data_IF_507851902853
#
_entry.id   IF_507851902853
#
_cell.length_a   1.000
_cell.length_b   1.000
_cell.length_c   1.000
_cell.angle_alpha   90.00
_cell.angle_beta   90.00
_cell.angle_gamma   90.00
#
_symmetry.space_group_name_H-M   'P 1'
#
loop_
_entity.id
_entity.type
_entity.pdbx_description
1 polymer ?
2 non-polymer ?
3 water ?
#
# COMPACT_ATOMS: atom_id res chain seq x y z
N UNK A 27 10.60 -15.18 -3.44
CA UNK A 27 10.48 -14.97 -1.97
C UNK A 27 9.33 -14.00 -1.62
N UNK A 28 9.47 -12.76 -2.07
CA UNK A 28 8.42 -11.79 -1.91
C UNK A 28 7.71 -11.65 -3.26
N UNK A 29 6.40 -11.87 -3.28
CA UNK A 29 5.61 -11.70 -4.49
C UNK A 29 4.80 -10.40 -4.39
N UNK A 30 4.97 -9.53 -5.37
CA UNK A 30 4.21 -8.32 -5.47
C UNK A 30 3.06 -8.49 -6.44
N UNK A 31 1.84 -8.32 -5.92
CA UNK A 31 0.63 -8.33 -6.73
C UNK A 31 -0.11 -7.02 -6.54
N UNK A 32 -0.54 -6.38 -7.62
CA UNK A 32 -1.38 -5.20 -7.49
C UNK A 32 -2.84 -5.56 -7.75
N UNK A 33 -3.76 -4.83 -7.11
CA UNK A 33 -5.17 -5.08 -7.29
C UNK A 33 -5.91 -3.75 -7.37
N UNK A 34 -7.15 -3.78 -7.88
CA UNK A 34 -7.91 -2.55 -8.02
C UNK A 34 -9.33 -2.71 -7.49
N UNK A 35 -9.83 -1.66 -6.84
CA UNK A 35 -11.24 -1.53 -6.53
C UNK A 35 -11.83 -0.54 -7.57
N UNK A 36 -12.49 -1.07 -8.59
CA UNK A 36 -13.13 -0.25 -9.62
C UNK A 36 -14.49 0.13 -9.11
N UNK A 37 -14.78 1.42 -9.10
CA UNK A 37 -16.05 1.94 -8.56
C UNK A 37 -16.94 2.52 -9.64
N UNK A 38 -18.19 2.06 -9.69
CA UNK A 38 -19.12 2.53 -10.71
C UNK A 38 -19.89 3.73 -10.18
N UNK A 39 -20.79 4.26 -11.02
CA UNK A 39 -21.58 5.44 -10.71
C UNK A 39 -22.34 5.29 -9.41
N UNK A 40 -22.68 4.06 -9.05
CA UNK A 40 -23.50 3.82 -7.85
C UNK A 40 -22.71 3.38 -6.61
N UNK A 41 -21.40 3.57 -6.61
CA UNK A 41 -20.53 3.07 -5.53
C UNK A 41 -20.53 1.54 -5.33
N UNK A 42 -20.69 0.81 -6.43
CA UNK A 42 -20.46 -0.62 -6.40
C UNK A 42 -19.02 -0.85 -6.79
N UNK A 43 -18.42 -1.85 -6.19
CA UNK A 43 -17.07 -2.25 -6.55
C UNK A 43 -17.14 -3.56 -7.32
N UNK A 44 -16.23 -3.77 -8.27
CA UNK A 44 -16.26 -5.01 -9.07
C UNK A 44 -15.42 -6.10 -8.45
N UNK A 45 -16.05 -7.25 -8.22
CA UNK A 45 -15.31 -8.47 -7.89
C UNK A 45 -15.42 -9.46 -9.04
N UNK A 46 -14.41 -10.32 -9.20
CA UNK A 46 -14.41 -11.34 -10.25
C UNK A 46 -14.13 -12.73 -9.67
N UNK A 47 -14.59 -13.75 -10.36
CA UNK A 47 -14.50 -15.11 -9.89
C UNK A 47 -14.04 -15.99 -11.05
N UNK A 48 -12.97 -16.75 -10.81
CA UNK A 48 -12.45 -17.70 -11.80
C UNK A 48 -13.54 -18.71 -12.20
N UNK A 49 -13.56 -19.14 -13.47
CA UNK A 49 -14.66 -20.05 -13.87
C UNK A 49 -14.60 -21.40 -13.12
N UNK A 50 -15.74 -22.06 -12.94
CA UNK A 50 -15.77 -23.34 -12.23
C UNK A 50 -14.89 -24.41 -12.92
N UNK A 51 -14.74 -24.34 -14.25
CA UNK A 51 -13.87 -25.25 -15.00
C UNK A 51 -14.22 -26.71 -14.76
N UNK A 52 -13.29 -27.48 -14.20
CA UNK A 52 -13.54 -28.90 -13.99
C UNK A 52 -13.80 -29.26 -12.53
N UNK A 53 -14.05 -28.27 -11.70
CA UNK A 53 -14.40 -28.58 -10.33
C UNK A 53 -15.44 -27.58 -9.85
N UNK A 54 -15.18 -27.00 -8.68
CA UNK A 54 -16.17 -26.11 -8.09
C UNK A 54 -15.90 -24.61 -8.26
N UNK A 55 -16.99 -23.86 -8.08
CA UNK A 55 -16.98 -22.38 -8.10
C UNK A 55 -15.94 -21.80 -7.11
N UNK A 56 -15.07 -20.91 -7.57
CA UNK A 56 -14.02 -20.30 -6.72
C UNK A 56 -14.47 -19.09 -5.90
N UNK A 57 -13.51 -18.35 -5.34
CA UNK A 57 -13.81 -17.20 -4.48
C UNK A 57 -13.98 -15.92 -5.29
N UNK A 58 -14.60 -14.91 -4.68
CA UNK A 58 -14.70 -13.56 -5.27
C UNK A 58 -13.49 -12.71 -4.89
N UNK A 59 -12.93 -11.98 -5.84
CA UNK A 59 -11.76 -11.21 -5.50
C UNK A 59 -11.61 -9.96 -6.35
N UNK A 60 -10.76 -9.05 -5.89
CA UNK A 60 -10.41 -7.87 -6.69
C UNK A 60 -9.63 -8.28 -7.92
N UNK A 61 -9.94 -7.67 -9.05
CA UNK A 61 -9.10 -7.94 -10.23
C UNK A 61 -7.68 -7.40 -10.03
N UNK A 62 -6.69 -8.09 -10.61
CA UNK A 62 -5.30 -7.68 -10.48
C UNK A 62 -4.31 -8.70 -10.99
N UNK A 63 -3.03 -8.48 -10.72
CA UNK A 63 -2.03 -9.45 -11.17
C UNK A 63 -0.65 -9.12 -10.68
N UNK A 64 0.30 -10.01 -11.01
CA UNK A 64 1.72 -9.87 -10.63
C UNK A 64 2.32 -8.59 -11.22
N UNK A 65 3.17 -7.92 -10.46
CA UNK A 65 3.99 -6.83 -11.03
C UNK A 65 5.22 -7.47 -11.70
N UNK A 66 5.31 -7.33 -13.03
CA UNK A 66 6.42 -7.92 -13.81
C UNK A 66 7.59 -6.95 -13.96
N UNK A 67 8.78 -7.49 -14.21
CA UNK A 67 10.03 -6.72 -14.48
C UNK A 67 9.88 -5.61 -15.52
N UNK A 68 10.43 -4.44 -15.21
CA UNK A 68 10.40 -3.32 -16.14
C UNK A 68 9.01 -2.69 -16.24
N UNK A 69 8.13 -3.04 -15.30
CA UNK A 69 6.82 -2.39 -15.18
C UNK A 69 6.70 -1.66 -13.84
N UNK A 70 6.12 -0.49 -13.85
CA UNK A 70 5.68 0.09 -12.59
C UNK A 70 4.46 -0.70 -12.05
N UNK A 71 4.16 -0.56 -10.74
CA UNK A 71 2.92 -1.17 -10.27
C UNK A 71 1.71 -0.68 -11.05
N UNK A 72 1.69 0.59 -11.42
CA UNK A 72 0.55 1.15 -12.16
C UNK A 72 0.42 0.52 -13.56
N UNK A 73 1.54 0.41 -14.27
CA UNK A 73 1.57 -0.23 -15.60
C UNK A 73 1.01 -1.65 -15.57
N UNK A 74 1.49 -2.46 -14.63
CA UNK A 74 1.00 -3.82 -14.38
C UNK A 74 -0.52 -3.88 -14.19
N UNK A 75 -1.03 -3.00 -13.32
CA UNK A 75 -2.45 -3.00 -13.02
C UNK A 75 -3.21 -2.61 -14.27
N UNK A 76 -2.75 -1.54 -14.94
CA UNK A 76 -3.40 -1.02 -16.14
C UNK A 76 -3.52 -2.13 -17.20
N UNK A 77 -2.42 -2.86 -17.41
CA UNK A 77 -2.42 -3.98 -18.36
C UNK A 77 -3.36 -5.12 -17.94
N UNK A 78 -3.33 -5.50 -16.68
CA UNK A 78 -4.24 -6.51 -16.12
C UNK A 78 -5.70 -6.19 -16.31
N UNK A 79 -6.06 -4.94 -16.05
CA UNK A 79 -7.44 -4.54 -16.21
C UNK A 79 -7.87 -4.57 -17.67
N UNK A 80 -6.93 -4.26 -18.57
CA UNK A 80 -7.27 -4.25 -19.99
C UNK A 80 -7.36 -5.70 -20.49
N UNK A 81 -6.39 -6.54 -20.14
CA UNK A 81 -6.43 -7.95 -20.52
C UNK A 81 -7.68 -8.67 -19.98
N UNK A 82 -7.99 -8.48 -18.69
CA UNK A 82 -9.03 -9.27 -18.05
C UNK A 82 -10.43 -8.76 -18.28
N UNK A 83 -10.58 -7.46 -18.48
CA UNK A 83 -11.90 -6.86 -18.42
C UNK A 83 -12.20 -5.92 -19.57
N UNK A 84 -11.20 -5.65 -20.40
CA UNK A 84 -11.30 -4.66 -21.46
C UNK A 84 -11.59 -3.27 -20.92
N UNK A 85 -11.18 -3.03 -19.66
CA UNK A 85 -11.32 -1.72 -19.00
C UNK A 85 -10.01 -0.92 -19.21
N UNK A 86 -10.17 0.34 -19.58
CA UNK A 86 -9.04 1.17 -19.93
C UNK A 86 -8.88 2.30 -18.92
N UNK A 87 -7.72 2.30 -18.27
CA UNK A 87 -7.46 3.16 -17.11
C UNK A 87 -6.21 3.95 -17.37
N UNK A 88 -6.21 5.22 -16.96
CA UNK A 88 -5.01 6.09 -16.94
C UNK A 88 -4.31 6.02 -15.58
N UNK A 89 -2.98 6.04 -15.56
CA UNK A 89 -2.22 6.02 -14.30
C UNK A 89 -2.65 7.12 -13.33
N UNK A 90 -2.90 8.34 -13.82
CA UNK A 90 -3.34 9.46 -12.96
C UNK A 90 -4.71 9.22 -12.31
N UNK A 91 -5.41 8.17 -12.74
CA UNK A 91 -6.72 7.88 -12.15
C UNK A 91 -6.72 6.70 -11.21
N UNK A 92 -5.54 6.11 -11.02
CA UNK A 92 -5.35 5.08 -9.99
C UNK A 92 -4.81 5.69 -8.69
N UNK A 93 -5.58 5.56 -7.60
CA UNK A 93 -5.17 6.09 -6.30
C UNK A 93 -4.84 5.01 -5.29
N UNK A 94 -3.61 5.07 -4.73
CA UNK A 94 -3.26 4.16 -3.65
C UNK A 94 -4.32 4.14 -2.55
N UNK A 95 -4.70 2.97 -2.07
CA UNK A 95 -5.64 2.91 -0.96
C UNK A 95 -4.96 2.27 0.24
N UNK A 96 -4.65 0.99 0.14
CA UNK A 96 -4.01 0.29 1.21
C UNK A 96 -3.25 -0.87 0.61
N UNK A 97 -2.70 -1.72 1.46
CA UNK A 97 -2.04 -2.89 0.98
C UNK A 97 -2.30 -4.04 1.94
N UNK A 98 -2.16 -5.26 1.43
CA UNK A 98 -2.17 -6.42 2.33
C UNK A 98 -0.80 -7.06 2.31
N UNK A 99 -0.49 -7.73 3.40
CA UNK A 99 0.76 -8.36 3.59
C UNK A 99 0.44 -9.67 4.33
N UNK A 100 0.83 -10.79 3.73
CA UNK A 100 0.29 -12.08 4.12
C UNK A 100 1.34 -13.14 3.85
N UNK A 101 1.67 -13.89 4.90
CA UNK A 101 2.65 -14.95 4.81
C UNK A 101 1.98 -16.24 4.33
N UNK A 102 2.62 -16.90 3.36
CA UNK A 102 2.23 -18.26 2.91
C UNK A 102 3.41 -19.19 3.19
N UNK A 103 3.21 -20.51 3.03
CA UNK A 103 4.24 -21.50 3.35
C UNK A 103 5.54 -21.31 2.58
N UNK A 104 5.46 -20.73 1.39
CA UNK A 104 6.57 -20.80 0.43
C UNK A 104 6.97 -19.42 -0.13
N UNK A 105 6.18 -18.39 0.20
CA UNK A 105 6.46 -17.03 -0.27
C UNK A 105 5.69 -16.00 0.55
N UNK A 106 6.11 -14.74 0.47
CA UNK A 106 5.36 -13.64 1.12
C UNK A 106 4.63 -12.81 0.06
N UNK A 107 3.35 -12.51 0.32
CA UNK A 107 2.58 -11.66 -0.57
C UNK A 107 2.56 -10.23 -0.05
N UNK A 108 2.96 -9.29 -0.88
CA UNK A 108 2.70 -7.89 -0.65
C UNK A 108 1.74 -7.43 -1.76
N UNK A 109 0.57 -6.95 -1.36
CA UNK A 109 -0.45 -6.62 -2.31
C UNK A 109 -1.03 -5.21 -2.16
N UNK A 110 -0.48 -4.25 -2.91
CA UNK A 110 -1.03 -2.91 -2.99
C UNK A 110 -2.43 -2.87 -3.69
N UNK A 111 -3.39 -2.26 -3.02
CA UNK A 111 -4.72 -2.02 -3.55
C UNK A 111 -4.93 -0.56 -3.95
N UNK A 112 -5.34 -0.36 -5.20
CA UNK A 112 -5.67 0.94 -5.76
C UNK A 112 -7.18 1.05 -5.88
N UNK A 113 -7.69 2.27 -5.87
CA UNK A 113 -9.07 2.48 -6.27
C UNK A 113 -9.14 3.34 -7.52
N UNK A 114 -10.22 3.16 -8.27
CA UNK A 114 -10.39 3.88 -9.53
C UNK A 114 -11.89 4.03 -9.83
N UNK A 115 -12.34 5.28 -9.94
CA UNK A 115 -13.71 5.60 -10.27
C UNK A 115 -13.84 6.26 -11.65
N UNK A 116 -12.73 6.38 -12.37
CA UNK A 116 -12.72 7.01 -13.69
C UNK A 116 -11.95 6.14 -14.68
N UNK A 117 -12.70 5.46 -15.53
CA UNK A 117 -12.11 4.52 -16.51
C UNK A 117 -13.01 4.44 -17.73
N UNK A 118 -12.47 3.85 -18.79
CA UNK A 118 -13.23 3.71 -20.03
C UNK A 118 -13.42 2.22 -20.36
N UNK A 119 -14.52 1.91 -21.04
CA UNK A 119 -14.82 0.55 -21.48
C UNK A 119 -15.92 -0.02 -20.63
N UNK A 120 -16.52 -1.11 -21.07
CA UNK A 120 -17.51 -1.78 -20.26
C UNK A 120 -16.89 -3.08 -19.78
N UNK A 121 -16.77 -3.25 -18.46
CA UNK A 121 -16.15 -4.45 -17.90
C UNK A 121 -16.89 -5.68 -18.40
N UNK A 122 -16.13 -6.61 -18.97
CA UNK A 122 -16.64 -7.88 -19.50
C UNK A 122 -15.57 -8.92 -19.14
N UNK A 123 -15.98 -10.14 -18.82
CA UNK A 123 -15.01 -11.18 -18.47
C UNK A 123 -14.24 -11.74 -19.67
N UNK A 124 -13.16 -11.07 -20.08
CA UNK A 124 -12.44 -11.47 -21.32
C UNK A 124 -11.68 -12.81 -21.19
N UNK A 125 -11.48 -13.26 -19.97
CA UNK A 125 -10.81 -14.53 -19.70
C UNK A 125 -11.78 -15.57 -19.15
N UNK A 126 -13.05 -15.43 -19.55
CA UNK A 126 -14.12 -16.39 -19.24
C UNK A 126 -14.55 -16.40 -17.77
N UNK A 127 -14.09 -15.41 -17.00
CA UNK A 127 -14.35 -15.36 -15.55
C UNK A 127 -15.69 -14.68 -15.28
N UNK A 128 -16.18 -14.76 -14.04
CA UNK A 128 -17.48 -14.18 -13.65
C UNK A 128 -17.27 -12.82 -12.98
N UNK A 129 -18.24 -11.90 -13.17
CA UNK A 129 -18.14 -10.52 -12.75
C UNK A 129 -19.32 -10.19 -11.88
N UNK A 130 -19.11 -9.42 -10.82
CA UNK A 130 -20.20 -9.01 -9.95
C UNK A 130 -19.92 -7.65 -9.34
N UNK A 131 -20.79 -6.70 -9.68
CA UNK A 131 -20.73 -5.36 -9.12
C UNK A 131 -21.50 -5.35 -7.79
N UNK A 132 -20.79 -5.04 -6.71
CA UNK A 132 -21.31 -5.14 -5.37
C UNK A 132 -21.16 -3.84 -4.60
N UNK A 133 -22.27 -3.31 -4.08
CA UNK A 133 -22.24 -2.14 -3.19
C UNK A 133 -21.16 -2.34 -2.12
N UNK A 134 -20.37 -1.30 -1.87
CA UNK A 134 -19.20 -1.37 -0.95
C UNK A 134 -19.49 -1.94 0.43
N UNK A 135 -20.61 -1.56 1.04
CA UNK A 135 -20.93 -2.08 2.37
C UNK A 135 -21.32 -3.56 2.36
N UNK A 136 -21.62 -4.08 1.16
CA UNK A 136 -22.00 -5.49 1.01
C UNK A 136 -20.84 -6.44 0.66
N UNK A 137 -19.65 -5.92 0.46
CA UNK A 137 -18.55 -6.79 0.01
C UNK A 137 -18.27 -7.98 0.93
N UNK A 138 -18.27 -7.76 2.24
CA UNK A 138 -17.98 -8.85 3.20
C UNK A 138 -19.10 -9.89 3.35
N UNK A 139 -20.18 -9.71 2.57
CA UNK A 139 -21.19 -10.77 2.43
C UNK A 139 -20.73 -11.95 1.55
N UNK A 140 -19.71 -11.73 0.70
CA UNK A 140 -19.26 -12.71 -0.30
C UNK A 140 -17.98 -13.43 0.12
N UNK A 141 -17.86 -14.74 -0.23
CA UNK A 141 -16.62 -15.48 0.08
C UNK A 141 -15.47 -14.88 -0.71
N UNK A 142 -14.39 -14.56 0.01
CA UNK A 142 -13.22 -13.90 -0.59
C UNK A 142 -11.94 -14.51 -0.07
N UNK A 143 -10.84 -14.42 -0.84
CA UNK A 143 -9.58 -14.99 -0.28
C UNK A 143 -9.22 -14.30 1.03
N UNK A 144 -8.55 -15.03 1.92
CA UNK A 144 -8.17 -14.46 3.25
C UNK A 144 -7.36 -13.17 3.13
N UNK A 145 -6.49 -13.11 2.12
CA UNK A 145 -5.63 -11.95 1.88
C UNK A 145 -6.42 -10.71 1.49
N UNK A 146 -7.49 -10.91 0.71
CA UNK A 146 -8.34 -9.80 0.27
C UNK A 146 -9.18 -9.20 1.41
N UNK A 147 -9.43 -9.96 2.47
CA UNK A 147 -10.45 -9.53 3.44
C UNK A 147 -10.16 -8.31 4.31
N UNK A 148 -8.90 -8.15 4.78
CA UNK A 148 -8.62 -6.89 5.47
C UNK A 148 -8.85 -5.68 4.55
N UNK A 149 -8.65 -5.86 3.25
CA UNK A 149 -8.78 -4.75 2.32
C UNK A 149 -10.22 -4.27 2.27
N UNK A 150 -11.17 -5.20 2.36
CA UNK A 150 -12.61 -4.88 2.39
C UNK A 150 -12.95 -3.88 3.50
N UNK A 151 -12.45 -4.15 4.71
CA UNK A 151 -12.70 -3.26 5.86
C UNK A 151 -12.24 -1.83 5.60
N UNK A 152 -11.07 -1.67 4.98
CA UNK A 152 -10.55 -0.34 4.66
C UNK A 152 -11.46 0.40 3.67
N UNK A 153 -12.00 -0.32 2.70
CA UNK A 153 -12.93 0.25 1.74
C UNK A 153 -14.22 0.77 2.38
N UNK A 154 -14.77 -0.01 3.31
CA UNK A 154 -15.99 0.38 4.03
C UNK A 154 -15.84 1.71 4.75
N UNK A 155 -14.76 1.91 5.50
CA UNK A 155 -14.56 3.20 6.19
C UNK A 155 -14.15 4.40 5.35
N UNK A 156 -13.63 4.20 4.15
CA UNK A 156 -13.30 5.32 3.29
C UNK A 156 -14.55 5.79 2.59
N UNK B 27 15.10 -0.57 -11.96
CA UNK B 27 13.81 -1.30 -11.73
C UNK B 27 13.12 -0.87 -10.41
N UNK B 28 12.68 -1.86 -9.62
CA UNK B 28 11.75 -1.63 -8.51
C UNK B 28 12.37 -1.81 -7.10
N UNK B 29 12.46 -0.70 -6.36
CA UNK B 29 12.94 -0.71 -4.97
C UNK B 29 11.73 -0.77 -4.01
N UNK B 30 11.72 -1.79 -3.15
CA UNK B 30 10.69 -1.94 -2.11
C UNK B 30 11.21 -1.50 -0.74
N UNK B 31 10.57 -0.46 -0.21
CA UNK B 31 10.94 0.17 1.06
C UNK B 31 9.72 0.23 2.00
N UNK B 32 9.88 -0.19 3.25
CA UNK B 32 8.81 -0.07 4.21
C UNK B 32 9.09 1.12 5.13
N UNK B 33 8.03 1.83 5.51
CA UNK B 33 8.16 2.99 6.36
C UNK B 33 7.09 2.97 7.45
N UNK B 34 7.33 3.75 8.51
CA UNK B 34 6.39 3.78 9.62
C UNK B 34 6.03 5.17 10.07
N UNK B 35 4.74 5.40 10.28
CA UNK B 35 4.28 6.56 11.03
C UNK B 35 4.09 6.16 12.53
N UNK B 36 5.09 6.46 13.35
CA UNK B 36 4.98 6.28 14.81
C UNK B 36 4.17 7.41 15.38
N UNK B 37 3.19 7.10 16.23
CA UNK B 37 2.28 8.10 16.84
C UNK B 37 2.53 8.27 18.34
N UNK B 38 2.59 9.52 18.82
CA UNK B 38 2.65 9.74 20.28
C UNK B 38 1.25 9.92 20.92
N UNK B 39 1.22 10.10 22.25
CA UNK B 39 -0.06 10.26 22.98
C UNK B 39 -1.02 11.27 22.32
N UNK B 40 -0.46 12.25 21.59
CA UNK B 40 -1.27 13.30 20.96
C UNK B 40 -1.51 13.09 19.47
N UNK B 41 -1.12 11.93 18.95
CA UNK B 41 -1.21 11.68 17.50
C UNK B 41 -0.30 12.56 16.65
N UNK B 42 0.75 13.08 17.25
CA UNK B 42 1.85 13.57 16.45
C UNK B 42 2.55 12.36 15.81
N UNK B 43 3.13 12.58 14.64
CA UNK B 43 3.85 11.57 13.89
C UNK B 43 5.32 11.96 13.90
N UNK B 44 6.21 10.98 14.02
CA UNK B 44 7.64 11.28 14.02
C UNK B 44 8.20 11.32 12.58
N UNK B 45 8.84 12.42 12.24
CA UNK B 45 9.63 12.48 10.99
C UNK B 45 11.08 12.63 11.35
N UNK B 46 11.97 12.20 10.44
CA UNK B 46 13.41 12.31 10.66
C UNK B 46 14.09 12.98 9.46
N UNK B 47 15.19 13.69 9.73
CA UNK B 47 15.96 14.41 8.72
C UNK B 47 17.38 13.89 8.77
N UNK B 48 17.84 13.29 7.68
CA UNK B 48 19.23 12.80 7.56
C UNK B 48 20.24 13.91 7.80
N UNK B 49 21.40 13.57 8.46
CA UNK B 49 22.29 14.61 9.04
C UNK B 49 22.81 15.58 7.98
N UNK B 50 23.00 16.85 8.35
CA UNK B 50 23.55 17.82 7.38
C UNK B 50 25.00 17.49 6.99
N UNK B 51 25.74 16.91 7.94
CA UNK B 51 27.14 16.54 7.74
C UNK B 51 27.95 17.70 7.20
N UNK B 52 28.43 17.55 5.98
CA UNK B 52 29.32 18.55 5.35
C UNK B 52 28.56 19.46 4.37
N UNK B 53 27.26 19.63 4.63
CA UNK B 53 26.33 20.08 3.60
C UNK B 53 25.15 20.86 4.19
N UNK B 54 24.02 20.89 3.50
CA UNK B 54 22.78 21.42 4.08
C UNK B 54 21.99 20.24 4.69
N UNK B 55 21.08 20.53 5.62
CA UNK B 55 20.26 19.47 6.22
C UNK B 55 19.28 18.95 5.19
N UNK B 56 19.05 17.65 5.16
CA UNK B 56 18.13 17.03 4.20
C UNK B 56 16.66 17.36 4.39
N UNK B 57 15.82 16.49 3.85
CA UNK B 57 14.38 16.65 3.88
C UNK B 57 13.79 15.84 5.05
N UNK B 58 12.57 16.18 5.47
CA UNK B 58 11.92 15.44 6.55
C UNK B 58 11.17 14.25 5.98
N UNK B 59 11.34 13.06 6.58
CA UNK B 59 10.73 11.85 6.00
C UNK B 59 10.25 10.82 7.02
N UNK B 60 9.42 9.89 6.57
CA UNK B 60 9.03 8.79 7.44
C UNK B 60 10.23 7.84 7.59
N UNK B 61 10.46 7.38 8.82
CA UNK B 61 11.59 6.49 9.01
C UNK B 61 11.27 5.15 8.35
N UNK B 62 12.28 4.48 7.83
CA UNK B 62 12.06 3.16 7.22
C UNK B 62 13.29 2.68 6.45
N UNK B 63 13.12 1.61 5.69
CA UNK B 63 14.24 1.05 4.97
C UNK B 63 13.83 -0.06 4.04
N UNK B 64 14.81 -0.58 3.31
CA UNK B 64 14.63 -1.60 2.29
C UNK B 64 14.15 -2.92 2.89
N UNK B 65 13.20 -3.59 2.23
CA UNK B 65 12.93 -4.99 2.56
C UNK B 65 14.11 -5.86 2.11
N UNK B 66 14.57 -6.72 3.01
CA UNK B 66 15.71 -7.63 2.75
C UNK B 66 15.22 -9.05 2.42
N UNK B 67 16.09 -9.82 1.76
CA UNK B 67 15.87 -11.25 1.54
C UNK B 67 15.83 -11.98 2.88
N UNK B 68 14.82 -12.83 3.06
CA UNK B 68 14.73 -13.63 4.27
C UNK B 68 14.02 -12.94 5.43
N UNK B 69 13.41 -11.79 5.15
CA UNK B 69 12.61 -11.05 6.15
C UNK B 69 11.31 -10.74 5.51
N UNK B 70 10.22 -10.86 6.26
CA UNK B 70 8.96 -10.23 5.88
C UNK B 70 9.12 -8.69 5.81
N UNK B 71 8.19 -7.98 5.16
CA UNK B 71 8.19 -6.51 5.22
C UNK B 71 8.06 -6.00 6.66
N UNK B 72 7.31 -6.71 7.51
CA UNK B 72 7.14 -6.28 8.88
C UNK B 72 8.46 -6.41 9.65
N UNK B 73 9.12 -7.56 9.49
CA UNK B 73 10.42 -7.83 10.11
C UNK B 73 11.48 -6.81 9.74
N UNK B 74 11.54 -6.42 8.47
CA UNK B 74 12.45 -5.35 8.02
C UNK B 74 12.13 -4.04 8.72
N UNK B 75 10.84 -3.66 8.73
CA UNK B 75 10.45 -2.43 9.37
C UNK B 75 10.86 -2.45 10.89
N UNK B 76 10.59 -3.56 11.57
CA UNK B 76 10.85 -3.68 13.00
C UNK B 76 12.35 -3.55 13.27
N UNK B 77 13.18 -4.24 12.46
CA UNK B 77 14.63 -4.08 12.55
C UNK B 77 15.11 -2.62 12.32
N UNK B 78 14.68 -2.00 11.24
CA UNK B 78 15.00 -0.60 10.91
C UNK B 78 14.63 0.41 12.01
N UNK B 79 13.43 0.25 12.59
CA UNK B 79 13.02 1.15 13.69
C UNK B 79 13.95 1.04 14.91
N UNK B 80 14.46 -0.18 15.15
CA UNK B 80 15.43 -0.40 16.22
C UNK B 80 16.80 0.20 15.88
N UNK B 81 17.28 -0.07 14.66
CA UNK B 81 18.58 0.45 14.23
C UNK B 81 18.58 1.97 14.21
N UNK B 82 17.50 2.55 13.67
CA UNK B 82 17.47 4.01 13.47
C UNK B 82 17.01 4.80 14.66
N UNK B 83 16.13 4.24 15.49
CA UNK B 83 15.53 5.03 16.57
C UNK B 83 15.60 4.40 17.96
N UNK B 84 16.09 3.18 18.05
CA UNK B 84 16.18 2.45 19.31
C UNK B 84 14.80 2.15 19.89
N UNK B 85 13.80 2.04 19.02
CA UNK B 85 12.47 1.66 19.49
C UNK B 85 12.21 0.18 19.15
N UNK B 86 11.39 -0.50 19.96
CA UNK B 86 11.08 -1.92 19.77
C UNK B 86 9.58 -2.04 19.57
N UNK B 87 9.20 -2.58 18.43
CA UNK B 87 7.81 -2.68 18.03
C UNK B 87 7.45 -4.19 18.03
N UNK B 88 6.34 -4.55 18.65
CA UNK B 88 5.81 -5.91 18.48
C UNK B 88 5.05 -5.98 17.16
N UNK B 89 5.13 -7.11 16.45
CA UNK B 89 4.38 -7.21 15.17
C UNK B 89 2.88 -6.95 15.30
N UNK B 90 2.27 -7.42 16.42
CA UNK B 90 0.85 -7.15 16.73
C UNK B 90 0.47 -5.67 16.76
N UNK B 91 1.47 -4.80 16.95
CA UNK B 91 1.23 -3.38 17.13
C UNK B 91 1.54 -2.54 15.91
N UNK B 92 1.81 -3.22 14.80
CA UNK B 92 2.18 -2.58 13.53
C UNK B 92 1.01 -2.71 12.55
N UNK B 93 0.47 -1.60 12.05
CA UNK B 93 -0.72 -1.67 11.21
C UNK B 93 -0.53 -1.08 9.82
N UNK B 94 -0.82 -1.88 8.76
CA UNK B 94 -0.77 -1.36 7.39
C UNK B 94 -1.62 -0.12 7.28
N UNK B 95 -1.15 0.95 6.64
CA UNK B 95 -2.02 2.12 6.45
C UNK B 95 -2.23 2.45 4.96
N UNK B 96 -1.16 2.70 4.23
CA UNK B 96 -1.30 3.02 2.83
C UNK B 96 0.02 2.73 2.18
N UNK B 97 0.17 3.10 0.92
CA UNK B 97 1.48 2.93 0.26
C UNK B 97 1.75 4.10 -0.66
N UNK B 98 3.03 4.33 -0.96
CA UNK B 98 3.40 5.30 -2.01
C UNK B 98 4.03 4.53 -3.16
N UNK B 99 3.83 5.05 -4.36
CA UNK B 99 4.46 4.55 -5.57
C UNK B 99 4.95 5.78 -6.36
N UNK B 100 6.25 5.88 -6.62
CA UNK B 100 6.83 7.10 -7.20
C UNK B 100 7.97 6.78 -8.15
N UNK B 101 7.89 7.33 -9.36
CA UNK B 101 8.98 7.18 -10.31
C UNK B 101 10.06 8.22 -10.04
N UNK B 102 11.25 7.76 -9.65
CA UNK B 102 12.43 8.64 -9.65
C UNK B 102 13.23 8.35 -10.93
N UNK B 103 14.20 9.22 -11.24
CA UNK B 103 14.94 9.14 -12.50
C UNK B 103 15.47 7.75 -12.90
N UNK B 104 16.10 7.02 -11.98
CA UNK B 104 16.71 5.71 -12.34
C UNK B 104 16.04 4.50 -11.68
N UNK B 105 15.05 4.76 -10.83
CA UNK B 105 14.31 3.67 -10.18
C UNK B 105 12.86 4.03 -9.86
N UNK B 106 12.05 2.99 -9.65
CA UNK B 106 10.71 3.16 -9.15
C UNK B 106 10.63 2.72 -7.70
N UNK B 107 9.94 3.52 -6.89
CA UNK B 107 9.76 3.20 -5.46
C UNK B 107 8.34 2.76 -5.16
N UNK B 108 8.22 1.63 -4.49
CA UNK B 108 6.98 1.16 -3.85
C UNK B 108 7.20 1.16 -2.35
N UNK B 109 6.45 1.97 -1.63
CA UNK B 109 6.67 2.13 -0.21
C UNK B 109 5.38 2.01 0.63
N UNK B 110 5.11 0.80 1.14
CA UNK B 110 4.08 0.60 2.17
C UNK B 110 4.41 1.38 3.45
N UNK B 111 3.42 2.11 3.93
CA UNK B 111 3.47 2.84 5.17
C UNK B 111 2.64 2.11 6.20
N UNK B 112 3.26 1.78 7.32
CA UNK B 112 2.56 1.26 8.48
C UNK B 112 2.36 2.39 9.49
N UNK B 113 1.43 2.22 10.44
CA UNK B 113 1.42 3.03 11.63
C UNK B 113 1.60 2.22 12.91
N UNK B 114 1.99 2.91 13.98
CA UNK B 114 2.24 2.24 15.24
C UNK B 114 2.16 3.23 16.36
N UNK B 115 1.27 2.97 17.32
CA UNK B 115 1.15 3.87 18.47
C UNK B 115 1.66 3.26 19.77
N UNK B 116 2.06 1.99 19.73
CA UNK B 116 2.56 1.35 20.92
C UNK B 116 3.89 0.70 20.65
N UNK B 117 4.92 1.17 21.34
CA UNK B 117 6.25 0.61 21.12
C UNK B 117 7.11 0.87 22.35
N UNK B 118 8.15 0.07 22.51
CA UNK B 118 9.02 0.24 23.67
C UNK B 118 10.25 1.12 23.37
N UNK B 119 10.57 1.99 24.34
CA UNK B 119 11.77 2.88 24.30
C UNK B 119 11.48 4.23 23.68
N UNK B 120 12.31 5.23 23.96
CA UNK B 120 12.06 6.59 23.44
C UNK B 120 12.84 6.75 22.15
N UNK B 121 12.15 7.19 21.10
CA UNK B 121 12.78 7.42 19.81
C UNK B 121 13.94 8.41 19.91
N UNK B 122 15.11 8.03 19.39
CA UNK B 122 16.28 8.90 19.42
C UNK B 122 17.15 8.60 18.20
N UNK B 123 17.87 9.60 17.71
CA UNK B 123 18.56 9.44 16.43
C UNK B 123 19.88 8.71 16.52
N UNK B 124 19.89 7.43 16.18
CA UNK B 124 21.11 6.60 16.29
C UNK B 124 21.98 6.67 15.05
N UNK B 125 21.46 7.24 13.98
CA UNK B 125 22.23 7.37 12.74
C UNK B 125 22.46 8.83 12.39
N UNK B 126 22.66 9.63 13.44
CA UNK B 126 22.95 11.03 13.31
C UNK B 126 21.81 11.92 12.84
N UNK B 127 20.58 11.39 12.84
CA UNK B 127 19.49 12.15 12.24
C UNK B 127 18.79 13.09 13.25
N UNK B 128 18.13 14.11 12.74
CA UNK B 128 17.26 14.89 13.60
C UNK B 128 15.84 14.34 13.60
N UNK B 129 15.16 14.50 14.73
CA UNK B 129 13.79 14.03 14.94
C UNK B 129 12.87 15.18 15.21
N UNK B 130 11.66 15.11 14.68
CA UNK B 130 10.62 16.10 15.01
C UNK B 130 9.27 15.41 15.06
N UNK B 131 8.50 15.71 16.10
CA UNK B 131 7.15 15.21 16.25
C UNK B 131 6.21 16.27 15.74
N UNK B 132 5.39 15.91 14.78
CA UNK B 132 4.57 16.88 14.09
C UNK B 132 3.10 16.42 14.06
N UNK B 133 2.18 17.29 14.47
CA UNK B 133 0.75 17.05 14.22
C UNK B 133 0.45 16.76 12.76
N UNK B 134 -0.40 15.76 12.52
CA UNK B 134 -0.70 15.36 11.15
C UNK B 134 -1.14 16.50 10.22
N UNK B 135 -1.88 17.48 10.75
CA UNK B 135 -2.33 18.60 9.95
C UNK B 135 -1.23 19.60 9.66
N UNK B 136 -0.09 19.43 10.34
CA UNK B 136 1.09 20.24 10.12
C UNK B 136 2.14 19.56 9.22
N UNK B 137 1.97 18.27 8.90
CA UNK B 137 3.06 17.57 8.19
C UNK B 137 3.46 18.27 6.90
N UNK B 138 2.48 18.72 6.11
CA UNK B 138 2.76 19.33 4.79
C UNK B 138 3.31 20.75 4.84
N UNK B 139 3.50 21.27 6.05
CA UNK B 139 4.17 22.56 6.22
C UNK B 139 5.69 22.39 6.10
N UNK B 140 6.18 21.15 6.10
CA UNK B 140 7.63 20.86 6.18
C UNK B 140 8.12 20.29 4.85
N UNK B 141 9.37 20.60 4.45
CA UNK B 141 9.95 20.03 3.22
C UNK B 141 10.13 18.52 3.38
N UNK B 142 9.55 17.77 2.44
CA UNK B 142 9.63 16.31 2.42
C UNK B 142 9.98 15.81 1.03
N UNK B 143 10.51 14.58 0.94
CA UNK B 143 10.76 14.03 -0.39
C UNK B 143 9.48 13.92 -1.18
N UNK B 144 9.57 14.10 -2.49
CA UNK B 144 8.39 13.96 -3.37
C UNK B 144 7.61 12.66 -3.14
N UNK B 145 8.31 11.54 -2.91
CA UNK B 145 7.62 10.25 -2.75
C UNK B 145 6.77 10.18 -1.48
N UNK B 146 7.22 10.87 -0.41
CA UNK B 146 6.57 10.83 0.90
C UNK B 146 5.32 11.71 0.92
N UNK B 147 5.28 12.71 0.04
CA UNK B 147 4.21 13.72 0.12
C UNK B 147 2.78 13.22 -0.02
N UNK B 148 2.51 12.30 -0.99
CA UNK B 148 1.12 11.79 -1.08
C UNK B 148 0.67 11.03 0.17
N UNK B 149 1.60 10.37 0.87
CA UNK B 149 1.30 9.77 2.18
C UNK B 149 0.70 10.77 3.19
N UNK B 150 1.19 12.00 3.19
CA UNK B 150 0.70 13.01 4.11
C UNK B 150 -0.81 13.27 3.93
N UNK B 151 -1.26 13.33 2.69
CA UNK B 151 -2.67 13.61 2.42
C UNK B 151 -3.56 12.45 2.88
N UNK B 152 -3.09 11.23 2.68
CA UNK B 152 -3.81 10.04 3.16
C UNK B 152 -3.89 9.98 4.67
N UNK B 153 -2.84 10.44 5.35
CA UNK B 153 -2.81 10.45 6.82
C UNK B 153 -3.95 11.25 7.44
N UNK B 154 -4.34 12.34 6.79
CA UNK B 154 -5.45 13.19 7.27
C UNK B 154 -6.78 12.44 7.15
N UNK B 155 -7.03 11.87 5.97
CA UNK B 155 -8.22 11.05 5.71
C UNK B 155 -8.48 9.97 6.78
N UNK B 156 -7.43 9.24 7.18
CA UNK B 156 -7.57 8.21 8.21
C UNK B 156 -7.68 8.78 9.63
N UNK B 157 -7.02 9.90 9.91
CA UNK B 157 -7.09 10.50 11.25
C UNK B 157 -7.81 11.85 11.21
X LIG C 1 -4.35 -11.64 -15.30
X LIG D 1 17.92 2.24 7.79
#
# INVERSE_FOLDING_TARGET
MAHHHHHHMGTLEAQTQGPGSMPIKSSLLIVVACALLDQDNRVLLTQRPEGKSLAGLWEFPGGKVEQGETPEASLIRELEEELGVHVQADNLFPLTFASHGYETFHLLMPLYFCSHYKGVAQGREGQNLKWIFINDLDKYPMPEADKPLVQVLKNFFI
MAHHHHHHMGTLEAQTQGPGSMPIKSSLLIVVACALLDQDNRVLLTQRPEGKSLAGLWEFPGGKVEQGETPEASLIRELEEELGVHVQADNLFPLTFASHGYETFHLLMPLYFCSHYKGVAQGREGQNLKWIFINDLDKYPMPEADKPLVQVLKNFFI
MG MG
MG MG
#
